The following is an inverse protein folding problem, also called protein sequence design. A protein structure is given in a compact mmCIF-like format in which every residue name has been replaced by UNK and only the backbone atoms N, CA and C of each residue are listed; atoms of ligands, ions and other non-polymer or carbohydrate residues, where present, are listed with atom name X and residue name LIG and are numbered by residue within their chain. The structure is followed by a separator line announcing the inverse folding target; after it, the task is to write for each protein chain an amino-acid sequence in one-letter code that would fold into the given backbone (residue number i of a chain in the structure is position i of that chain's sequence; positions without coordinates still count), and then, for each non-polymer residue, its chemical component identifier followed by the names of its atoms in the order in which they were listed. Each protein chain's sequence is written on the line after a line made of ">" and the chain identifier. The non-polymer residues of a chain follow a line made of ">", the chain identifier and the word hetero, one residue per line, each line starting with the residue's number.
data_IF_849515862686
#
_entry.id   IF_849515862686
#
_cell.length_a   1.000
_cell.length_b   1.000
_cell.length_c   1.000
_cell.angle_alpha   90.00
_cell.angle_beta   90.00
_cell.angle_gamma   90.00
#
_symmetry.space_group_name_H-M   'P 1'
#
loop_
_entity.id
_entity.type
_entity.pdbx_description
1 polymer ?
#
# COMPACT_ATOMS: atom_id res chain seq x y z
N UNK A 1 77.73 -22.01 0.82
CA UNK A 1 77.64 -20.87 1.74
C UNK A 1 76.29 -20.40 2.04
N UNK A 2 76.66 -20.33 3.37
CA UNK A 2 75.15 -19.11 3.97
C UNK A 2 74.11 -19.27 3.48
N UNK A 3 73.93 -20.61 4.22
CA UNK A 3 72.58 -20.22 5.50
C UNK A 3 72.15 -19.44 6.32
N UNK A 4 71.26 -19.27 7.39
CA UNK A 4 69.96 -19.89 7.74
C UNK A 4 69.28 -18.96 8.35
N UNK A 5 68.23 -19.94 8.81
CA UNK A 5 67.30 -19.62 10.13
C UNK A 5 65.68 -19.22 10.51
N UNK A 6 64.79 -19.66 10.67
CA UNK A 6 63.65 -19.19 11.55
C UNK A 6 62.38 -19.23 11.08
N UNK A 7 61.75 -20.42 11.52
CA UNK A 7 60.90 -20.39 13.00
C UNK A 7 59.42 -19.44 12.56
N UNK A 8 58.37 -19.73 12.93
CA UNK A 8 57.62 -20.63 13.96
C UNK A 8 56.17 -20.85 13.41
N UNK A 9 55.34 -22.10 13.56
CA UNK A 9 54.43 -22.94 14.19
C UNK A 9 53.34 -21.77 15.16
N UNK A 10 52.15 -22.12 14.92
CA UNK A 10 51.21 -21.64 16.12
C UNK A 10 50.30 -21.04 15.59
N UNK A 11 48.65 -21.85 15.06
CA UNK A 11 47.87 -22.52 16.02
C UNK A 11 46.42 -21.53 16.87
N UNK A 12 45.44 -21.81 16.34
CA UNK A 12 44.41 -21.02 17.17
C UNK A 12 43.23 -20.72 16.53
N UNK A 13 42.25 -21.97 15.88
CA UNK A 13 40.80 -22.12 16.57
C UNK A 13 39.71 -21.34 16.93
N UNK A 14 38.57 -21.36 16.23
CA UNK A 14 37.45 -21.68 16.65
C UNK A 14 36.94 -20.15 17.36
N UNK A 15 35.75 -19.51 17.42
CA UNK A 15 34.52 -19.21 17.70
C UNK A 15 33.35 -19.28 16.43
N UNK A 16 32.59 -20.33 17.00
CA UNK A 16 31.24 -20.22 16.54
C UNK A 16 30.38 -19.18 17.04
N UNK A 17 29.82 -18.02 16.21
CA UNK A 17 28.76 -17.29 16.88
C UNK A 17 27.28 -18.19 15.57
N UNK A 18 26.86 -18.51 16.02
CA UNK A 18 25.39 -19.16 15.85
C UNK A 18 24.69 -18.39 16.69
N UNK A 19 23.59 -17.24 15.88
CA UNK A 19 22.95 -16.65 16.25
C UNK A 19 21.99 -17.32 16.74
N UNK A 20 21.47 -17.55 17.72
CA UNK A 20 20.06 -18.38 17.98
C UNK A 20 18.98 -17.11 18.19
N UNK A 21 18.05 -17.24 17.39
CA UNK A 21 16.86 -16.56 17.81
C UNK A 21 16.16 -16.71 19.37
N UNK A 22 17.06 -15.59 20.00
CA UNK A 22 16.95 -15.82 21.32
C UNK A 22 15.24 -14.94 21.66
N UNK A 23 14.43 -15.37 21.76
CA UNK A 23 13.34 -15.34 22.41
C UNK A 23 13.28 -15.01 23.84
N UNK A 24 13.65 -13.55 23.88
CA UNK A 24 13.82 -12.72 25.54
C UNK A 24 12.39 -12.96 26.18
N UNK A 25 12.10 -14.22 26.83
CA UNK A 25 11.04 -13.88 27.71
C UNK A 25 11.33 -12.86 28.67
N UNK A 26 11.08 -12.15 28.62
CA UNK A 26 11.06 -10.90 28.96
C UNK A 26 9.74 -10.76 30.03
N UNK A 27 9.34 -11.62 31.51
CA UNK A 27 8.26 -11.46 31.93
C UNK A 27 7.77 -10.71 32.58
N UNK A 28 6.31 -9.75 31.74
CA UNK A 28 6.06 -8.97 32.21
C UNK A 28 4.34 -9.40 33.47
N UNK A 29 4.02 -8.57 34.37
CA UNK A 29 3.39 -8.94 35.22
C UNK A 29 1.66 -9.50 34.57
N UNK A 30 0.94 -8.98 33.74
CA UNK A 30 -0.21 -9.23 33.35
C UNK A 30 0.00 -10.16 31.97
N UNK A 31 0.37 -12.01 32.40
CA UNK A 31 -0.84 -12.64 32.13
C UNK A 31 -1.19 -13.19 30.33
N UNK A 32 -0.02 -12.90 29.45
CA UNK A 32 -0.79 -13.83 28.31
C UNK A 32 0.37 -13.40 27.39
N UNK A 33 0.75 -14.83 26.26
CA UNK A 33 1.65 -14.54 25.64
C UNK A 33 1.73 -13.34 24.66
N UNK A 34 2.84 -12.71 24.84
CA UNK A 34 3.43 -11.39 23.90
C UNK A 34 4.01 -12.25 22.99
N UNK A 35 4.06 -11.48 21.52
CA UNK A 35 4.80 -11.51 20.14
C UNK A 35 5.37 -10.71 19.96
N UNK A 36 6.98 -10.52 19.93
CA UNK A 36 7.72 -9.49 19.65
C UNK A 36 8.55 -9.44 18.04
N UNK A 37 7.79 -8.42 17.20
CA UNK A 37 8.27 -8.21 16.21
C UNK A 37 9.33 -7.33 16.37
N UNK A 38 10.11 -7.54 15.97
CA UNK A 38 11.64 -6.34 15.33
C UNK A 38 11.71 -5.86 13.74
N UNK A 39 11.87 -4.21 13.66
CA UNK A 39 11.88 -3.68 12.68
C UNK A 39 12.76 -2.95 12.39
N UNK A 40 13.75 -3.25 10.99
CA UNK A 40 14.62 -2.83 10.47
C UNK A 40 14.47 -1.46 9.27
N UNK A 41 15.45 -0.58 9.15
CA UNK A 41 15.02 0.56 8.11
C UNK A 41 16.57 -0.41 7.18
N UNK A 42 16.30 0.59 5.82
CA UNK A 42 17.05 0.73 4.50
C UNK A 42 18.34 1.53 4.93
N UNK A 43 18.07 2.45 5.93
CA UNK A 43 19.46 3.56 6.38
C UNK A 43 18.90 4.03 7.59
N UNK A 44 20.24 4.12 8.17
CA UNK A 44 19.97 4.88 9.69
C UNK A 44 18.90 5.78 9.71
N UNK A 45 18.17 5.60 10.60
CA UNK A 45 17.26 6.54 11.14
C UNK A 45 17.78 7.54 12.19
N UNK A 46 17.53 8.68 12.73
CA UNK A 46 17.89 9.87 13.64
C UNK A 46 16.62 8.95 14.59
N UNK A 47 17.19 9.71 15.93
CA UNK A 47 16.42 9.31 17.33
C UNK A 47 15.18 9.86 16.91
N UNK A 48 14.57 10.90 16.68
CA UNK A 48 13.60 11.69 16.18
C UNK A 48 12.61 10.92 15.06
N UNK A 49 13.03 10.33 13.98
CA UNK A 49 12.66 9.59 12.96
C UNK A 49 12.38 8.68 13.45
N UNK A 50 13.22 7.84 14.49
CA UNK A 50 12.78 6.15 15.12
C UNK A 50 11.33 6.66 16.26
N UNK A 51 11.20 8.31 16.64
CA UNK A 51 10.22 8.15 17.62
C UNK A 51 8.54 8.46 16.60
N UNK A 52 8.79 9.04 15.94
CA UNK A 52 8.04 9.21 14.33
C UNK A 52 7.67 7.84 14.08
N UNK A 53 8.53 6.80 13.87
CA UNK A 53 8.24 6.03 13.10
C UNK A 53 7.42 4.81 14.39
N UNK A 54 7.80 4.98 15.63
CA UNK A 54 7.19 4.02 16.77
C UNK A 54 5.51 4.13 16.82
N UNK A 55 5.50 5.69 16.71
CA UNK A 55 4.16 6.24 16.81
C UNK A 55 3.24 5.76 15.80
N UNK A 56 3.61 5.92 14.39
CA UNK A 56 2.84 5.69 13.24
C UNK A 56 2.89 4.01 13.61
N UNK A 57 3.63 3.30 14.04
CA UNK A 57 3.40 1.75 13.82
C UNK A 57 3.01 1.70 14.98
N UNK A 58 2.50 1.90 15.95
CA UNK A 58 1.69 1.82 17.03
C UNK A 58 -0.05 2.46 16.82
N UNK A 59 0.39 3.17 16.10
CA UNK A 59 -0.79 3.51 15.32
C UNK A 59 -1.53 3.15 14.62
N UNK A 60 -0.86 2.56 13.63
CA UNK A 60 -1.17 1.04 12.49
C UNK A 60 -1.59 0.03 13.42
N UNK A 61 -0.97 -0.63 14.01
CA UNK A 61 -1.46 -1.56 15.14
C UNK A 61 -2.75 -1.37 15.66
N UNK A 62 -3.11 -0.31 16.32
CA UNK A 62 -4.27 0.16 16.79
C UNK A 62 -5.47 -0.53 15.74
N UNK A 63 -5.57 0.34 14.45
CA UNK A 63 -6.07 0.57 13.42
C UNK A 63 -6.27 -0.94 12.67
N UNK A 64 -5.46 -2.03 12.73
CA UNK A 64 -5.84 -3.52 12.35
C UNK A 64 -6.08 -4.12 13.49
N UNK A 65 -6.59 -3.79 13.94
CA UNK A 65 -7.07 -4.75 15.59
C UNK A 65 -6.01 -5.42 16.49
N UNK A 66 -4.76 -5.39 16.33
CA UNK A 66 -3.66 -5.74 17.39
C UNK A 66 -4.40 -5.39 18.53
N UNK A 67 -4.06 -6.58 19.75
CA UNK A 67 -4.25 -6.08 20.86
C UNK A 67 -3.37 -5.57 22.21
N UNK A 68 -3.34 -4.82 22.08
CA UNK A 68 -2.35 -3.81 23.34
C UNK A 68 -0.89 -3.45 22.46
N UNK A 69 -0.87 -2.97 21.61
CA UNK A 69 0.18 -2.79 20.84
C UNK A 69 1.04 -2.05 21.47
N UNK A 70 2.55 -2.23 21.67
CA UNK A 70 3.49 -1.29 22.57
C UNK A 70 4.58 -1.66 21.72
N UNK A 71 5.17 -0.29 21.24
CA UNK A 71 6.17 -0.07 20.65
C UNK A 71 7.75 0.37 21.70
N UNK A 72 8.61 -0.31 21.40
CA UNK A 72 10.10 0.17 22.06
C UNK A 72 11.07 0.51 21.02
N UNK A 73 12.44 1.53 21.49
CA UNK A 73 12.93 1.97 21.03
C UNK A 73 14.46 1.64 21.67
N UNK A 74 15.13 0.24 21.39
CA UNK A 74 15.82 -0.05 22.11
C UNK A 74 17.25 -0.60 21.42
N UNK A 75 18.00 0.54 21.42
CA UNK A 75 19.59 0.11 21.15
C UNK A 75 19.56 0.47 19.77
N UNK A 76 18.67 1.29 19.30
CA UNK A 76 18.29 1.65 17.46
C UNK A 76 17.38 0.55 16.87
N UNK A 77 17.18 0.10 17.75
CA UNK A 77 16.03 -0.95 17.27
C UNK A 77 14.92 -0.69 17.60
N UNK A 78 14.09 -1.02 16.38
CA UNK A 78 12.54 -0.67 16.97
C UNK A 78 11.58 -2.00 16.97
N UNK A 79 10.61 -2.07 17.86
CA UNK A 79 10.44 -3.43 18.05
C UNK A 79 8.62 -3.23 18.70
N UNK A 80 7.79 -3.69 18.02
CA UNK A 80 6.37 -3.85 18.25
C UNK A 80 6.08 -5.48 19.08
N UNK A 81 5.61 -5.04 19.59
CA UNK A 81 4.83 -6.07 20.97
C UNK A 81 3.32 -6.54 21.40
N UNK A 82 2.58 -7.25 20.74
CA UNK A 82 1.45 -7.19 20.49
C UNK A 82 0.97 -8.75 21.62
N UNK A 83 -0.08 -8.24 22.20
CA UNK A 83 -0.89 -9.68 22.88
C UNK A 83 -1.62 -10.88 21.89
N UNK A 84 -1.34 -11.71 21.97
CA UNK A 84 -1.70 -13.08 21.00
C UNK A 84 -0.65 -13.21 20.27
N UNK A 85 -0.94 -13.77 18.76
CA UNK A 85 0.10 -14.10 17.49
C UNK A 85 -0.25 -13.09 16.82
N UNK A 86 0.67 -12.78 16.29
CA UNK A 86 1.19 -12.07 14.74
C UNK A 86 0.73 -12.75 13.70
N UNK A 87 -0.72 -12.58 12.86
CA UNK A 87 -1.00 -13.27 11.72
C UNK A 87 -0.02 -12.60 11.13
N UNK A 88 -0.44 -12.82 9.09
CA UNK A 88 0.47 -12.09 8.35
C UNK A 88 -0.01 -11.06 7.90
N UNK A 89 -0.29 -10.06 9.37
CA UNK A 89 -0.92 -8.93 9.05
C UNK A 89 0.40 -7.74 9.80
N UNK A 90 1.31 -8.87 9.73
CA UNK A 90 2.92 -8.03 10.02
C UNK A 90 3.07 -7.36 8.65
N UNK A 91 3.21 -7.68 7.83
CA UNK A 91 3.49 -6.84 6.61
C UNK A 91 2.55 -5.85 6.09
N UNK A 92 1.34 -5.51 6.61
CA UNK A 92 0.23 -4.53 6.22
C UNK A 92 1.23 -3.44 7.18
N UNK A 93 1.24 -3.56 8.39
CA UNK A 93 2.13 -2.63 9.03
C UNK A 93 2.98 -1.68 8.34
N UNK A 94 4.22 -2.18 7.81
CA UNK A 94 5.22 -1.88 7.23
C UNK A 94 5.02 -1.05 5.82
N UNK A 95 4.12 -1.78 4.76
CA UNK A 95 3.70 -1.78 3.56
C UNK A 95 2.51 0.05 3.40
N UNK A 96 3.63 0.63 2.28
CA UNK A 96 3.08 2.20 2.38
C UNK A 96 2.19 1.97 0.83
N UNK A 97 1.02 1.78 1.42
CA UNK A 97 0.00 1.69 0.04
C UNK A 97 -0.22 3.29 -0.37
N UNK A 98 0.13 3.37 -2.11
CA UNK A 98 -0.09 4.35 -3.13
C UNK A 98 -1.50 4.05 -3.57
N UNK A 99 -2.21 5.23 -3.40
CA UNK A 99 -3.45 5.38 -3.56
C UNK A 99 -4.22 6.83 -5.05
N UNK A 100 -4.48 6.39 -5.84
CA UNK A 100 -4.34 7.95 -6.50
C UNK A 100 -5.60 7.85 -7.52
N UNK A 101 -6.19 8.53 -8.00
CA UNK A 101 -7.58 8.39 -8.49
C UNK A 101 -7.33 9.78 -9.68
N UNK A 102 -7.67 8.55 -11.36
CA UNK A 102 -6.53 8.92 -12.39
C UNK A 102 -8.06 9.34 -13.24
N UNK A 103 -8.87 10.19 -14.27
CA UNK A 103 -9.54 10.00 -15.11
C UNK A 103 -9.15 8.76 -16.03
N UNK A 104 -10.47 7.79 -16.42
CA UNK A 104 -9.91 7.09 -17.49
C UNK A 104 -10.05 7.47 -19.04
N UNK A 105 -9.24 7.13 -19.30
CA UNK A 105 -9.47 7.92 -21.30
C UNK A 105 -10.02 6.82 -22.00
N UNK A 106 -9.70 5.30 -21.95
CA UNK A 106 -10.22 3.93 -22.70
C UNK A 106 -10.32 2.85 -21.95
N UNK A 107 -11.34 2.08 -22.36
CA UNK A 107 -11.18 0.84 -21.74
C UNK A 107 -11.00 -0.32 -22.97
N UNK A 108 -10.51 -1.70 -22.54
CA UNK A 108 -10.62 -2.94 -23.77
C UNK A 108 -10.50 -4.29 -23.23
N UNK A 109 -11.39 -5.13 -23.08
CA UNK A 109 -10.84 -6.33 -22.79
C UNK A 109 -9.54 -7.14 -22.91
N UNK A 110 -9.21 -7.71 -21.88
CA UNK A 110 -8.12 -7.91 -21.95
C UNK A 110 -7.47 -9.26 -23.27
N UNK A 111 -8.21 -9.91 -23.26
CA UNK A 111 -8.13 -10.64 -24.42
C UNK A 111 -8.11 -9.97 -26.25
N UNK A 112 -8.62 -8.56 -26.34
CA UNK A 112 -9.06 -7.59 -27.53
C UNK A 112 -8.80 -6.52 -27.04
N UNK A 113 -7.79 -5.62 -27.48
CA UNK A 113 -7.50 -4.31 -27.53
C UNK A 113 -8.25 -3.24 -28.84
N UNK A 114 -8.33 -4.26 -29.76
CA UNK A 114 -9.12 -3.83 -30.90
C UNK A 114 -10.47 -2.99 -30.51
N UNK A 115 -11.02 -3.33 -29.45
CA UNK A 115 -12.77 -2.85 -28.99
C UNK A 115 -12.12 -1.36 -28.61
N UNK A 116 -11.06 -0.97 -28.44
CA UNK A 116 -10.74 0.43 -27.54
C UNK A 116 -11.09 1.28 -28.65
N UNK A 117 -11.58 2.60 -29.09
CA UNK A 117 -11.55 3.25 -29.75
C UNK A 117 -10.06 3.90 -30.07
N UNK A 118 -9.16 3.79 -31.24
CA UNK A 118 -7.88 3.88 -31.03
C UNK A 118 -7.59 5.59 -31.14
N UNK A 119 -8.59 6.45 -30.91
CA UNK A 119 -8.64 7.98 -31.33
C UNK A 119 -8.68 8.53 -29.33
N UNK A 120 -9.00 7.15 -28.40
CA UNK A 120 -9.25 7.75 -26.92
C UNK A 120 -8.00 7.45 -26.60
N UNK A 121 -7.23 6.65 -26.67
CA UNK A 121 -6.04 6.10 -26.33
C UNK A 121 -5.13 6.59 -26.68
N UNK A 122 -4.12 7.95 -25.81
CA UNK A 122 -2.88 8.74 -26.41
C UNK A 122 -2.19 7.88 -27.01
N UNK A 123 -1.59 8.83 -28.33
CA UNK A 123 -0.74 7.85 -29.23
C UNK A 123 1.13 7.35 -28.67
N UNK A 124 1.23 7.74 -27.35
CA UNK A 124 2.40 7.38 -26.88
C UNK A 124 1.67 6.31 -25.64
N UNK A 125 0.82 6.01 -25.76
CA UNK A 125 -0.03 5.18 -24.75
C UNK A 125 0.05 3.70 -25.22
N UNK A 126 -0.66 3.99 -26.97
CA UNK A 126 -0.90 3.00 -28.05
C UNK A 126 -0.22 1.66 -27.50
N UNK A 127 1.36 1.67 -27.72
CA UNK A 127 1.74 0.15 -27.46
C UNK A 127 2.09 -0.19 -26.26
N UNK A 128 1.78 0.63 -25.16
CA UNK A 128 2.16 0.16 -23.68
C UNK A 128 0.49 -0.73 -23.56
N UNK A 129 -0.76 0.03 -23.83
CA UNK A 129 -2.00 -0.29 -23.73
C UNK A 129 -2.23 -2.04 -24.30
N UNK A 130 -1.47 -1.74 -25.76
CA UNK A 130 -1.75 -3.09 -26.84
C UNK A 130 -0.81 -4.86 -25.97
N UNK A 131 0.67 -3.90 -25.46
CA UNK A 131 1.22 -5.20 -25.32
C UNK A 131 0.83 -5.38 -23.16
N UNK A 132 -0.31 -4.46 -23.39
CA UNK A 132 -0.51 -4.83 -21.52
C UNK A 132 -0.83 -5.99 -21.05
N UNK A 133 -0.48 -6.46 -20.41
CA UNK A 133 -0.40 -7.78 -19.49
C UNK A 133 -1.22 -7.96 -18.61
N UNK A 134 -2.66 -8.05 -17.87
CA UNK A 134 -3.40 -8.53 -16.56
C UNK A 134 -3.04 -9.30 -15.98
N UNK A 135 -2.33 -10.32 -16.08
CA UNK A 135 -2.08 -11.09 -15.76
C UNK A 135 -0.39 -11.12 -14.83
N UNK A 136 0.34 -10.13 -15.11
CA UNK A 136 1.43 -9.90 -14.28
C UNK A 136 1.36 -9.15 -13.62
N UNK A 137 1.90 -8.87 -12.42
CA UNK A 137 1.81 -7.97 -11.08
C UNK A 137 1.78 -6.43 -11.71
N UNK A 138 0.94 -5.55 -10.70
CA UNK A 138 0.70 -4.04 -11.15
C UNK A 138 1.87 -3.63 -10.96
N UNK A 139 2.16 -2.75 -11.64
CA UNK A 139 3.60 -1.83 -11.19
C UNK A 139 3.42 -0.22 -11.15
N UNK A 140 3.46 0.60 -10.08
CA UNK A 140 3.17 2.07 -10.04
C UNK A 140 3.80 2.61 -11.01
N UNK A 141 3.27 3.63 -11.59
CA UNK A 141 3.18 4.32 -12.26
C UNK A 141 3.69 6.00 -11.83
N UNK A 142 4.03 6.59 -13.06
CA UNK A 142 4.66 7.92 -12.58
C UNK A 142 3.35 8.77 -12.33
N UNK A 143 3.02 9.66 -11.29
CA UNK A 143 2.15 10.33 -11.39
C UNK A 143 1.46 11.47 -12.36
N UNK A 144 2.75 11.90 -13.01
CA UNK A 144 2.57 13.44 -13.40
C UNK A 144 2.13 12.78 -15.08
N UNK A 145 2.27 11.41 -15.70
CA UNK A 145 1.94 11.21 -16.38
C UNK A 145 0.64 9.98 -17.29
N UNK A 146 0.16 10.23 -18.31
CA UNK A 146 -0.59 9.32 -18.64
C UNK A 146 0.28 7.75 -18.53
N UNK A 147 -0.97 6.53 -17.76
CA UNK A 147 -0.45 5.04 -17.83
C UNK A 147 -1.39 3.92 -18.15
N UNK A 148 -1.35 3.02 -18.40
CA UNK A 148 -2.06 1.95 -18.42
C UNK A 148 -2.38 1.09 -17.35
N UNK A 149 -2.86 0.92 -16.61
CA UNK A 149 -3.05 -0.38 -15.73
C UNK A 149 -4.02 -1.72 -16.15
N UNK A 150 -4.12 -2.45 -15.23
CA UNK A 150 -5.78 -3.33 -15.40
C UNK A 150 -6.76 -3.70 -14.16
N UNK A 151 -7.64 -3.77 -14.18
CA UNK A 151 -8.88 -3.56 -13.46
C UNK A 151 -8.66 -5.05 -13.08
N UNK A 152 -9.48 -5.33 -11.32
CA UNK A 152 -9.75 -6.73 -10.71
C UNK A 152 -10.80 -7.17 -11.46
N UNK A 153 -10.31 -8.16 -11.84
CA UNK A 153 -12.06 -9.04 -12.18
C UNK A 153 -12.83 -9.54 -11.15
N UNK A 154 -14.03 -9.41 -11.27
CA UNK A 154 -14.87 -9.56 -10.17
C UNK A 154 -15.96 -11.13 -10.83
N UNK A 155 -16.81 -11.33 -9.93
CA UNK A 155 -17.53 -12.58 -10.12
C UNK A 155 -18.46 -11.89 -11.07
N UNK A 156 -18.75 -11.11 -11.45
CA UNK A 156 -20.08 -10.10 -12.39
C UNK A 156 -19.18 -9.65 -13.71
N UNK A 157 -17.91 -8.99 -13.64
CA UNK A 157 -17.29 -8.18 -14.43
C UNK A 157 -15.82 -8.86 -14.77
N UNK A 158 -15.92 -8.73 -15.88
CA UNK A 158 -14.39 -9.60 -16.45
C UNK A 158 -13.18 -8.34 -15.98
N UNK A 159 -11.85 -8.89 -15.69
CA UNK A 159 -10.63 -7.87 -15.77
C UNK A 159 -10.48 -6.88 -17.20
N UNK A 160 -10.26 -5.72 -17.23
CA UNK A 160 -10.88 -4.90 -18.19
C UNK A 160 -8.47 -3.80 -18.67
N UNK A 161 -8.39 -3.65 -19.51
CA UNK A 161 -6.98 -2.63 -19.79
C UNK A 161 -7.69 -1.23 -19.66
N UNK A 162 -7.24 -0.82 -18.94
CA UNK A 162 -7.68 0.90 -18.92
C UNK A 162 -6.25 1.48 -19.36
N UNK A 163 -6.45 2.67 -20.31
CA UNK A 163 -5.61 3.35 -20.34
C UNK A 163 -6.16 4.96 -19.51
N UNK A 164 -5.14 4.96 -18.61
CA UNK A 164 -5.60 6.30 -17.74
C UNK A 164 -4.53 7.77 -17.88
N UNK A 165 -5.14 9.13 -17.30
CA UNK A 165 -4.89 10.08 -17.45
C UNK A 165 -3.69 10.00 -16.18
N UNK A 166 -2.81 11.12 -16.02
CA UNK A 166 -2.01 11.62 -14.95
C UNK A 166 -3.55 11.54 -13.28
N UNK A 167 -2.61 11.82 -12.60
CA UNK A 167 -3.12 11.49 -11.19
C UNK A 167 -3.93 13.35 -10.59
N UNK A 168 -5.00 13.22 -10.72
CA UNK A 168 -5.98 14.07 -10.16
C UNK A 168 -5.70 14.33 -9.13
N UNK A 169 -6.40 13.10 -8.21
CA UNK A 169 -5.65 13.09 -6.38
C UNK A 169 -5.00 12.24 -5.87
N UNK A 170 -4.45 12.61 -5.03
CA UNK A 170 -3.25 11.95 -4.31
C UNK A 170 -3.53 10.87 -2.92
N UNK A 171 -3.28 10.31 -2.41
CA UNK A 171 -3.79 9.44 -1.20
C UNK A 171 -3.53 10.40 0.24
N UNK A 172 -2.57 11.66 -0.45
CA UNK A 172 -1.87 12.54 0.47
C UNK A 172 -3.02 13.57 0.65
N UNK A 173 -3.85 13.48 -0.07
CA UNK A 173 -5.48 14.24 0.03
C UNK A 173 -6.34 14.37 0.54
N UNK A 174 -6.19 12.87 1.90
CA UNK A 174 -7.33 12.33 2.21
C UNK A 174 -6.90 12.22 3.49
N UNK A 175 -7.82 12.90 4.40
CA UNK A 175 -7.77 13.04 5.56
C UNK A 175 -8.68 12.32 6.77
N UNK A 176 -8.98 11.21 6.26
CA UNK A 176 -9.84 10.07 6.90
C UNK A 176 -10.12 8.87 5.85
N UNK A 177 -9.75 7.99 6.83
CA UNK A 177 -10.55 6.14 5.85
C UNK A 177 -10.79 5.34 6.84
N UNK A 178 -11.39 4.46 6.28
CA UNK A 178 -12.17 3.93 7.50
C UNK A 178 -13.32 2.88 6.81
N UNK A 179 -13.04 1.66 6.78
CA UNK A 179 -13.64 0.71 6.64
C UNK A 179 -15.44 0.38 7.01
N UNK A 180 -15.87 0.00 6.01
CA UNK A 180 -17.25 -0.22 6.06
C UNK A 180 -18.04 -0.81 5.58
N UNK A 181 -19.03 -1.47 6.47
CA UNK A 181 -19.87 -2.31 5.57
C UNK A 181 -21.04 -1.38 5.10
N UNK A 182 -21.90 -1.55 3.77
CA UNK A 182 -22.74 -1.03 2.94
C UNK A 182 -23.98 -2.12 3.19
N UNK A 183 -24.82 -1.83 3.91
CA UNK A 183 -25.73 -2.47 4.03
C UNK A 183 -26.71 -2.84 2.31
N UNK A 184 -26.53 -1.81 2.08
CA UNK A 184 -27.36 -1.88 0.67
C UNK A 184 -26.92 -2.62 -0.39
N UNK A 185 -25.28 -2.54 -0.80
CA UNK A 185 -24.76 -3.82 -1.72
C UNK A 185 -24.53 -4.64 -0.77
N UNK A 186 -24.32 -4.73 0.51
CA UNK A 186 -23.96 -6.54 1.25
C UNK A 186 -22.53 -6.72 1.64
N UNK A 187 -21.57 -5.37 0.88
CA UNK A 187 -20.95 -5.39 0.76
C UNK A 187 -19.62 -4.86 1.77
N UNK A 188 -18.44 -5.02 1.50
CA UNK A 188 -17.37 -3.77 2.20
C UNK A 188 -17.04 -2.87 1.42
N UNK A 189 -16.75 -1.81 2.26
CA UNK A 189 -16.12 -0.64 1.33
C UNK A 189 -14.99 0.05 2.31
N UNK A 190 -14.24 1.12 1.69
CA UNK A 190 -13.47 2.14 2.67
C UNK A 190 -14.50 3.41 2.03
N UNK A 191 -14.67 4.11 3.12
CA UNK A 191 -15.19 5.55 3.21
C UNK A 191 -14.40 6.33 3.40
N UNK A 192 -14.05 7.13 2.32
CA UNK A 192 -12.62 8.14 2.48
C UNK A 192 -13.32 9.52 2.63
N UNK A 193 -13.40 10.61 3.76
CA UNK A 193 -12.90 11.92 3.92
C UNK A 193 -11.91 12.73 3.44
N UNK A 194 -11.90 13.28 2.41
CA UNK A 194 -10.66 14.37 1.76
C UNK A 194 -10.63 15.45 2.39
N UNK A 195 -9.36 16.18 2.62
CA UNK A 195 -8.65 17.35 3.00
C UNK A 195 -9.61 18.56 2.11
N UNK A 196 -9.34 19.86 2.41
CA UNK A 196 -10.04 20.56 1.59
C UNK A 196 -9.39 20.94 0.25
N UNK A 197 -8.52 21.06 0.03
CA UNK A 197 -7.25 20.55 -1.02
C UNK A 197 -8.19 19.60 -2.00
N UNK A 198 -8.47 18.17 -1.66
CA UNK A 198 -8.52 16.92 -1.64
C UNK A 198 -10.09 16.97 -2.38
N UNK A 199 -10.98 17.50 -1.51
CA UNK A 199 -11.93 17.97 -1.52
C UNK A 199 -12.78 18.55 -3.16
N UNK A 200 -11.91 19.77 -3.20
CA UNK A 200 -11.80 20.93 -4.42
C UNK A 200 -11.72 19.99 -5.94
N UNK A 201 -10.10 18.99 -5.80
CA UNK A 201 -9.78 18.26 -6.42
C UNK A 201 -10.65 17.37 -7.01
N UNK A 202 -11.48 16.70 -6.25
CA UNK A 202 -12.82 15.56 -6.75
C UNK A 202 -13.86 16.34 -7.44
N UNK A 203 -14.39 17.76 -6.79
CA UNK A 203 -15.01 18.20 -7.10
C UNK A 203 -14.80 19.05 -8.54
N UNK A 204 -13.50 19.32 -9.04
CA UNK A 204 -13.17 19.90 -10.12
C UNK A 204 -13.26 18.45 -11.58
N UNK A 205 -12.60 17.43 -10.62
CA UNK A 205 -12.51 16.38 -11.67
C UNK A 205 -13.51 15.76 -12.19
N UNK A 206 -14.52 15.56 -11.01
CA UNK A 206 -16.21 15.30 -11.35
C UNK A 206 -16.80 15.96 -12.31
N UNK A 207 -16.44 17.21 -11.84
CA UNK A 207 -17.11 18.44 -13.11
C UNK A 207 -16.81 18.13 -13.86
N UNK A 208 -15.61 18.11 -14.54
CA UNK A 208 -15.43 17.82 -16.13
C UNK A 208 -15.00 16.51 -16.64
N UNK A 209 -16.02 15.32 -15.60
CA UNK A 209 -16.47 13.99 -16.30
C UNK A 209 -17.47 13.72 -16.43
N UNK A 210 -18.20 13.96 -15.85
CA UNK A 210 -19.81 13.98 -16.08
C UNK A 210 -20.22 14.68 -17.35
N UNK A 211 -19.43 15.68 -17.69
CA UNK A 211 -19.76 16.16 -19.49
C UNK A 211 -19.62 14.75 -20.22
N UNK A 212 -19.25 13.68 -19.76
CA UNK A 212 -18.52 13.10 -21.22
C UNK A 212 -18.95 12.25 -21.19
N UNK A 213 -18.85 10.92 -22.31
CA UNK A 213 -19.51 10.14 -22.44
C UNK A 213 -18.57 8.94 -22.09
N UNK A 214 -19.07 7.73 -21.93
CA UNK A 214 -18.49 6.34 -21.60
C UNK A 214 -17.38 6.12 -22.48
N UNK A 215 -16.12 5.24 -22.03
CA UNK A 215 -15.72 5.32 -20.48
C UNK A 215 -15.06 6.44 -20.10
N UNK A 216 -15.12 7.84 -20.64
CA UNK A 216 -14.27 8.74 -20.56
C UNK A 216 -15.02 9.84 -19.21
N UNK A 217 -16.09 9.32 -18.57
CA UNK A 217 -16.72 9.68 -17.70
C UNK A 217 -16.79 9.07 -16.13
N UNK A 218 -15.47 8.09 -16.27
CA UNK A 218 -15.15 7.72 -15.37
C UNK A 218 -14.00 7.98 -14.70
N UNK A 219 -13.70 7.70 -13.32
CA UNK A 219 -12.26 7.74 -12.94
C UNK A 219 -12.01 6.69 -12.01
N UNK A 220 -10.92 6.34 -12.68
CA UNK A 220 -9.98 4.95 -12.02
C UNK A 220 -9.07 5.05 -10.28
N UNK A 221 -9.87 4.54 -9.61
CA UNK A 221 -9.20 3.86 -7.78
C UNK A 221 -8.14 3.35 -8.20
N UNK A 222 -6.65 3.50 -8.23
CA UNK A 222 -6.23 2.86 -8.02
C UNK A 222 -4.93 2.89 -6.92
N UNK A 223 -4.35 1.40 -6.49
CA UNK A 223 -3.71 1.07 -5.08
C UNK A 223 -2.59 0.01 -5.67
N UNK A 224 -1.70 0.60 -5.67
CA UNK A 224 -0.07 0.07 -5.64
C UNK A 224 -0.12 0.07 -7.70
N UNK A 225 -1.00 0.62 -8.05
CA UNK A 225 -0.36 0.28 -9.83
C UNK A 225 -2.17 -0.60 -10.48
N UNK A 226 -2.62 -1.04 -8.96
CA UNK A 226 -3.87 -1.97 -9.80
C UNK A 226 -5.13 -1.21 -9.35
N UNK A 227 -5.96 -1.35 -10.82
CA UNK A 227 -7.17 -0.56 -10.68
C UNK A 227 -8.57 -0.85 -9.22
N UNK A 228 -8.38 -0.97 -8.40
CA UNK A 228 -9.69 -1.24 -7.53
C UNK A 228 -10.93 -1.06 -7.96
N UNK A 229 -11.15 0.19 -8.35
CA UNK A 229 -12.45 0.20 -9.28
C UNK A 229 -12.85 1.06 -10.49
N UNK A 230 -13.52 1.63 -11.16
CA UNK A 230 -13.36 2.83 -12.26
C UNK A 230 -14.82 3.50 -12.36
N UNK A 231 -15.69 3.57 -11.39
CA UNK A 231 -17.24 4.59 -11.46
C UNK A 231 -17.36 5.22 -12.23
N UNK A 232 -18.73 5.18 -12.95
CA UNK A 232 -18.53 6.47 -13.61
C UNK A 232 -19.33 8.00 -13.27
N UNK A 233 -19.09 8.60 -13.18
CA UNK A 233 -19.65 10.26 -12.28
C UNK A 233 -20.80 10.46 -13.55
N UNK A 234 -21.93 10.73 -12.72
CA UNK A 234 -23.41 11.11 -12.84
C UNK A 234 -23.89 12.07 -12.82
N UNK A 235 -22.71 12.50 -11.54
CA UNK A 235 -22.89 14.07 -10.75
C UNK A 235 -21.61 14.65 -10.14
N UNK A 236 -21.19 15.91 -10.47
CA UNK A 236 -19.99 16.55 -9.25
C UNK A 236 -20.04 15.63 -8.00
N UNK A 237 -18.96 15.48 -7.47
CA UNK A 237 -18.93 15.01 -6.10
C UNK A 237 -18.52 16.22 -5.30
N UNK A 238 -19.66 16.93 -4.34
CA UNK A 238 -19.06 18.19 -3.72
C UNK A 238 -18.98 17.89 -2.38
N UNK A 239 -19.32 16.94 -1.82
CA UNK A 239 -19.56 16.38 -0.25
C UNK A 239 -18.28 16.27 0.06
N UNK A 240 -16.96 16.38 -0.77
CA UNK A 240 -15.68 16.02 -0.24
C UNK A 240 -15.89 14.67 0.67
N UNK A 241 -16.41 13.61 -0.40
CA UNK A 241 -16.40 12.19 0.54
C UNK A 241 -17.02 11.63 -0.58
N UNK A 242 -15.73 9.98 -0.82
CA UNK A 242 -16.04 8.65 -1.31
C UNK A 242 -16.13 7.59 -1.00
N UNK A 243 -16.79 6.90 -1.39
CA UNK A 243 -16.54 5.40 -1.20
C UNK A 243 -16.07 4.16 -1.98
N UNK A 244 -15.17 4.09 -1.54
CA UNK A 244 -14.31 2.50 -2.50
C UNK A 244 -15.18 1.90 -2.18
N UNK A 245 -15.54 1.05 -3.36
CA UNK A 245 -16.12 -0.47 -3.62
C UNK A 245 -15.62 -1.20 -4.15
N UNK A 246 -15.72 -2.67 -4.00
CA UNK A 246 -14.88 -3.44 -4.70
C UNK A 246 -15.38 -5.11 -3.84
N UNK A 247 -14.48 -5.88 -4.04
CA UNK A 247 -14.84 -7.43 -3.68
C UNK A 247 -14.14 -7.56 -2.35
N UNK A 248 -14.06 -6.72 -1.88
CA UNK A 248 -13.07 -6.56 -0.42
C UNK A 248 -13.82 -7.20 1.08
N UNK A 249 -13.28 -8.28 1.76
CA UNK A 249 -13.51 -8.77 2.93
C UNK A 249 -13.30 -7.84 3.73
N UNK A 250 -13.49 -7.77 4.99
CA UNK A 250 -13.53 -6.97 6.49
C UNK A 250 -12.27 -6.84 6.62
N UNK A 251 -11.51 -7.71 6.11
CA UNK A 251 -10.22 -7.51 6.62
C UNK A 251 -9.22 -6.99 5.32
N UNK A 252 -9.48 -7.06 4.43
CA UNK A 252 -9.34 -6.10 3.56
C UNK A 252 -9.37 -4.95 3.68
N UNK A 253 -10.68 -4.50 3.74
CA UNK A 253 -11.15 -2.86 3.56
C UNK A 253 -10.30 -2.64 5.27
N UNK A 254 -10.00 -3.12 6.47
CA UNK A 254 -9.89 -2.60 7.46
C UNK A 254 -8.72 -2.36 7.39
N UNK A 255 -7.43 -3.57 6.57
CA UNK A 255 -6.24 -3.45 6.19
C UNK A 255 -6.05 -2.36 5.54
N UNK A 256 -6.77 -2.03 4.27
CA UNK A 256 -6.05 -0.86 3.33
C UNK A 256 -6.65 0.70 4.26
N UNK A 257 -8.07 0.31 4.87
CA UNK A 257 -8.10 1.54 5.34
C UNK A 257 -7.17 2.25 6.37
N UNK A 258 -6.59 0.96 7.12
CA UNK A 258 -5.24 1.52 8.07
C UNK A 258 -4.55 2.13 7.40
N UNK A 259 -3.78 1.47 6.42
CA UNK A 259 -2.88 1.76 5.82
C UNK A 259 -3.30 3.41 4.98
N UNK A 260 -4.20 3.58 4.55
CA UNK A 260 -4.68 5.38 4.13
C UNK A 260 -4.53 6.25 5.15
N UNK A 261 -5.15 5.49 6.34
CA UNK A 261 -5.25 7.06 7.04
C UNK A 261 -4.09 6.91 8.21
N UNK A 262 -2.76 6.30 7.76
CA UNK A 262 -1.54 6.85 8.44
C UNK A 262 -0.85 7.34 7.29
N UNK A 263 -0.02 8.37 7.89
CA UNK A 263 1.23 8.95 6.81
C UNK A 263 2.35 7.43 6.63
N UNK A 264 2.91 7.54 5.55
CA UNK A 264 4.14 6.84 5.19
C UNK A 264 4.62 6.67 6.21
N UNK A 265 5.75 5.54 6.60
CA UNK A 265 7.06 5.04 7.52
C UNK A 265 8.01 5.73 7.06
N UNK A 266 8.68 6.54 8.16
CA UNK A 266 10.01 6.81 7.53
C UNK A 266 11.14 5.63 7.16
N UNK A 267 11.44 5.76 5.82
CA UNK A 267 12.98 5.17 5.46
C UNK A 267 12.90 3.74 5.16
N UNK A 268 11.57 2.88 5.18
CA UNK A 268 11.82 1.34 4.53
C UNK A 268 11.68 0.67 5.44
N UNK A 269 11.19 0.93 6.46
CA UNK A 269 10.70 -0.15 7.53
C UNK A 269 10.22 -0.79 7.67
N UNK A 270 10.82 -2.44 7.80
CA UNK A 270 10.22 -3.46 7.41
C UNK A 270 10.74 -4.25 8.34
N UNK A 271 9.65 -5.87 8.82
CA UNK A 271 10.25 -6.61 9.88
C UNK A 271 11.55 -7.08 9.39
N UNK A 272 11.75 -7.32 10.38
CA UNK A 272 13.60 -8.16 10.60
C UNK A 272 12.86 -9.29 10.06
N UNK A 273 13.36 -10.21 9.05
CA UNK A 273 13.29 -11.86 8.72
C UNK A 273 14.48 -12.26 9.80
N UNK A 274 13.63 -13.56 10.52
CA UNK A 274 14.40 -14.02 11.07
C UNK A 274 15.64 -14.95 10.69
#
# INVERSE_FOLDING_TARGET
>A
MTSPIRALAIAAALLTAGLAVTACDSGSPDGGKRTVVAFTSDSPLSGEALKQAAEQLRHRAELLGFKDPRVSTDGGTLSLSVAGAVDNRTEALTHQVVLEFRPVLATAPPADSSTAPSSAVPLPLRPQFQALDCTAPPHPADPSTATVACSTATAQEPALKLALGPVAIKGADIAKSTAVFDDRSAKWGIDLTFTAAGATDLTTLTTALVTQSDPANQFAIVIDGAVASHPAVMQPITGGQALITGSFTHDQAQTLAAQLATPALPAGLHPATP
#
